data_IF_439047354564
#
_entry.id   IF_439047354564
#
_cell.length_a   1.000
_cell.length_b   1.000
_cell.length_c   1.000
_cell.angle_alpha   90.00
_cell.angle_beta   90.00
_cell.angle_gamma   90.00
#
_symmetry.space_group_name_H-M   'P 1'
#
loop_
_entity.id
_entity.type
_entity.pdbx_description
1 polymer ?
#
# COMPACT_ATOMS: atom_id res chain seq x y z
N UNK A 1 17.33 -6.20 9.78
CA UNK A 1 16.72 -6.01 9.12
C UNK A 1 16.65 -5.71 7.86
N UNK A 2 16.53 -6.72 7.09
CA UNK A 2 17.23 -6.93 5.99
C UNK A 2 16.19 -5.63 4.56
N UNK A 3 17.21 -5.19 3.92
CA UNK A 3 16.88 -4.14 2.91
C UNK A 3 15.58 -4.34 2.09
N UNK A 4 15.12 -5.91 2.06
CA UNK A 4 14.27 -6.20 1.00
C UNK A 4 13.02 -6.58 1.40
N UNK A 5 12.56 -6.57 2.63
CA UNK A 5 11.38 -6.56 3.79
C UNK A 5 10.95 -4.82 3.74
N UNK A 6 11.30 -3.88 3.03
CA UNK A 6 10.12 -2.46 3.28
C UNK A 6 9.22 -2.26 2.29
N UNK A 7 8.65 -1.74 2.48
CA UNK A 7 8.27 -0.89 3.70
C UNK A 7 8.12 -2.22 4.78
N UNK A 8 7.65 -2.12 6.56
CA UNK A 8 7.16 -3.00 7.48
C UNK A 8 5.57 -2.89 7.14
N UNK A 9 4.74 -3.75 8.01
CA UNK A 9 3.23 -3.69 8.07
C UNK A 9 2.75 -2.20 8.46
N UNK A 10 3.48 -1.51 9.05
CA UNK A 10 2.75 -0.49 9.07
C UNK A 10 3.50 1.04 8.09
N UNK A 11 4.06 0.81 7.05
CA UNK A 11 4.15 1.30 5.97
C UNK A 11 5.76 2.29 6.68
N UNK A 12 6.48 1.72 7.58
CA UNK A 12 7.63 2.27 7.71
C UNK A 12 8.91 1.57 6.62
N UNK A 13 9.84 2.35 6.68
CA UNK A 13 11.06 2.37 5.94
C UNK A 13 12.15 2.48 6.99
N UNK A 14 12.16 2.09 7.65
CA UNK A 14 13.25 2.07 8.94
C UNK A 14 12.46 3.21 9.86
N UNK A 15 12.76 4.23 10.10
CA UNK A 15 12.01 5.36 10.84
C UNK A 15 11.40 5.81 10.67
N UNK A 16 11.13 5.97 8.92
CA UNK A 16 10.72 7.16 8.00
C UNK A 16 9.10 6.56 7.60
N UNK A 17 8.54 7.51 7.57
CA UNK A 17 7.00 6.25 6.64
C UNK A 17 5.84 6.51 8.01
N UNK A 18 5.26 5.74 7.57
CA UNK A 18 3.95 5.47 8.62
C UNK A 18 2.83 6.63 7.97
N UNK A 19 1.38 6.49 8.62
CA UNK A 19 0.55 7.20 8.26
C UNK A 19 0.31 8.10 9.21
N UNK A 20 0.44 9.56 8.89
CA UNK A 20 0.20 10.58 9.93
C UNK A 20 -0.92 11.42 8.89
N UNK A 21 -2.00 10.78 9.57
CA UNK A 21 -3.58 11.71 9.00
C UNK A 21 -4.30 12.28 9.42
N UNK A 22 -5.36 12.99 9.22
CA UNK A 22 -7.19 12.64 9.92
C UNK A 22 -7.83 11.33 10.23
N UNK A 23 -8.17 11.15 11.69
CA UNK A 23 -9.11 10.36 11.70
C UNK A 23 -10.13 9.64 10.44
N UNK A 24 -10.79 10.79 9.65
CA UNK A 24 -11.86 10.83 8.82
C UNK A 24 -11.20 9.76 7.69
N UNK A 25 -9.74 9.91 7.74
CA UNK A 25 -9.35 9.59 6.12
C UNK A 25 -8.25 8.32 6.33
N UNK A 26 -8.54 7.39 8.06
CA UNK A 26 -7.90 6.19 8.20
C UNK A 26 -8.74 4.75 7.40
N UNK A 27 -10.00 5.42 7.10
CA UNK A 27 -11.12 3.67 6.73
C UNK A 27 -10.83 3.76 5.30
N UNK A 28 -10.90 5.02 4.22
CA UNK A 28 -10.67 5.35 3.22
C UNK A 28 -8.98 4.60 2.37
N UNK A 29 -8.03 4.79 3.64
CA UNK A 29 -6.68 4.55 2.90
C UNK A 29 -6.60 2.92 3.55
N UNK A 30 -7.24 2.47 4.64
CA UNK A 30 -7.17 0.91 4.52
C UNK A 30 -7.73 0.28 3.42
N UNK A 31 -9.20 0.80 3.08
CA UNK A 31 -10.07 0.29 1.66
C UNK A 31 -8.72 0.52 0.70
N UNK A 32 -8.13 1.60 0.04
CA UNK A 32 -7.40 1.76 -0.32
C UNK A 32 -6.24 0.52 -0.52
N UNK A 33 -5.59 0.71 0.70
CA UNK A 33 -4.22 -0.49 0.61
C UNK A 33 -5.10 -1.94 0.55
N UNK A 34 -6.30 -2.52 1.16
CA UNK A 34 -6.57 -3.41 0.70
C UNK A 34 -6.95 -3.70 -1.30
N UNK A 35 -7.56 -3.06 -1.66
CA UNK A 35 -7.87 -3.09 -3.38
C UNK A 35 -6.24 -3.31 -3.61
N UNK A 36 -5.42 -2.04 -3.19
CA UNK A 36 -4.12 -1.91 -3.86
C UNK A 36 -3.42 -3.09 -4.31
N UNK A 37 -3.64 -4.23 -2.53
CA UNK A 37 -2.61 -5.65 -2.49
C UNK A 37 -4.12 -6.83 -3.35
N UNK A 38 -4.78 -6.69 -3.59
CA UNK A 38 -5.67 -7.53 -4.75
C UNK A 38 -5.35 -7.05 -5.93
N UNK A 39 -5.67 -6.01 -6.64
CA UNK A 39 -5.20 -5.02 -7.83
C UNK A 39 -3.48 -5.25 -8.23
N UNK A 40 -2.64 -4.98 -7.78
CA UNK A 40 -1.34 -4.67 -8.07
C UNK A 40 -0.32 -6.12 -8.38
N UNK A 41 -1.55 -7.56 -8.47
CA UNK A 41 -0.72 -8.55 -9.16
C UNK A 41 -2.44 -9.62 -10.17
N UNK A 42 -2.86 -8.47 -10.25
CA UNK A 42 -4.40 -8.56 -11.28
C UNK A 42 -4.19 -9.15 -12.76
N UNK A 43 -4.06 -9.83 -13.38
CA UNK A 43 -3.92 -9.69 -14.66
C UNK A 43 -4.34 -8.82 -15.52
N UNK A 44 -5.95 -9.01 -15.34
CA UNK A 44 -6.76 -8.15 -15.80
C UNK A 44 -6.69 -6.61 -15.88
N UNK A 45 -6.74 -6.39 -14.55
CA UNK A 45 -6.16 -4.84 -14.30
C UNK A 45 -4.66 -4.17 -14.82
N UNK A 46 -3.62 -5.49 -14.86
CA UNK A 46 -2.45 -4.89 -15.56
C UNK A 46 -2.29 -5.28 -16.94
N UNK A 47 -3.52 -5.72 -17.70
CA UNK A 47 -3.61 -5.93 -18.79
C UNK A 47 -3.83 -4.63 -19.69
N UNK A 48 -5.01 -3.88 -18.60
CA UNK A 48 -5.88 -2.72 -18.83
C UNK A 48 -4.85 -1.26 -18.64
N UNK A 49 -4.16 -1.77 -17.48
CA UNK A 49 -2.75 -0.75 -17.28
C UNK A 49 -2.22 -0.26 -18.45
N UNK A 50 -1.50 -1.09 -18.92
CA UNK A 50 -0.29 -1.57 -20.22
C UNK A 50 -0.55 -0.72 -21.26
N UNK A 51 -1.88 -0.19 -21.60
CA UNK A 51 -2.28 -0.35 -22.70
C UNK A 51 -2.42 1.60 -22.97
#
# INVERSE_FOLDING_TARGET
MQLYDMPDERGHFGQFGGSFVAETLVEALEELRVMYKKYQHDPEFLAEYAY
#
